data_IF_400901087922
#
_entry.id   IF_400901087922
#
_cell.length_a   1.000
_cell.length_b   1.000
_cell.length_c   1.000
_cell.angle_alpha   90.00
_cell.angle_beta   90.00
_cell.angle_gamma   90.00
#
_symmetry.space_group_name_H-M   'P 1'
#
loop_
_entity.id
_entity.type
_entity.pdbx_description
1 polymer ?
#
# COMPACT_ATOMS: atom_id res chain seq x y z
N UNK A 1 -8.51 30.40 -7.56
CA UNK A 1 -9.42 29.34 -7.71
C UNK A 1 -8.90 27.92 -7.53
N UNK A 2 -7.99 27.58 -7.32
CA UNK A 2 -7.92 26.18 -8.07
C UNK A 2 -8.79 24.64 -6.95
N UNK A 3 -9.74 24.23 -7.74
CA UNK A 3 -10.85 24.25 -7.14
C UNK A 3 -9.66 21.98 -6.65
N UNK A 4 -9.06 21.97 -6.12
CA UNK A 4 -8.57 20.72 -5.70
C UNK A 4 -9.57 19.55 -5.67
N UNK A 5 -10.35 18.79 -6.26
CA UNK A 5 -10.62 17.41 -6.46
C UNK A 5 -9.57 16.84 -5.86
N UNK A 6 -10.06 16.63 -4.13
CA UNK A 6 -9.24 15.56 -3.65
C UNK A 6 -9.46 14.51 -4.31
N UNK A 7 -8.21 14.06 -5.18
CA UNK A 7 -7.89 13.18 -6.06
C UNK A 7 -8.07 11.65 -5.26
N UNK A 8 -9.31 10.71 -5.39
CA UNK A 8 -9.01 9.37 -4.52
C UNK A 8 -7.88 8.43 -5.64
N UNK A 9 -6.77 8.67 -5.38
CA UNK A 9 -5.66 7.93 -6.15
C UNK A 9 -5.38 6.32 -5.63
N UNK A 10 -5.96 5.81 -4.58
CA UNK A 10 -5.77 4.65 -4.17
C UNK A 10 -6.89 4.00 -3.08
N UNK A 11 -6.91 2.64 -2.92
CA UNK A 11 -7.04 1.83 -2.19
C UNK A 11 -6.26 1.55 -0.67
N UNK A 12 -7.04 2.11 0.18
CA UNK A 12 -6.80 2.24 2.02
C UNK A 12 -7.74 1.29 3.01
N UNK A 13 -6.61 0.89 3.74
CA UNK A 13 -7.49 0.45 5.00
C UNK A 13 -6.50 -0.15 6.21
N UNK A 14 -7.14 0.03 7.31
CA UNK A 14 -5.97 -0.38 8.38
C UNK A 14 -6.05 -1.56 8.86
N UNK A 15 -4.74 -2.28 9.32
CA UNK A 15 -4.75 -3.45 9.42
C UNK A 15 -5.22 -4.17 11.08
N UNK A 16 -4.85 -5.25 11.31
CA UNK A 16 -5.45 -5.43 12.80
C UNK A 16 -4.77 -4.94 13.82
N UNK A 17 -3.59 -4.29 13.39
CA UNK A 17 -2.69 -3.67 14.55
C UNK A 17 -3.01 -2.08 14.60
N UNK A 18 -3.94 -1.73 13.75
CA UNK A 18 -4.03 -0.16 13.17
C UNK A 18 -3.38 0.68 12.36
N UNK A 19 -2.44 -0.04 11.98
CA UNK A 19 -1.27 0.50 10.81
C UNK A 19 -2.40 1.33 9.55
N UNK A 20 -2.08 1.92 9.19
CA UNK A 20 -2.81 2.72 7.79
C UNK A 20 -1.97 1.90 6.43
N UNK A 21 -2.85 1.49 5.79
CA UNK A 21 -1.85 0.65 4.63
C UNK A 21 -2.68 1.31 3.23
N UNK A 22 -1.77 1.67 2.29
CA UNK A 22 -2.51 2.62 0.87
C UNK A 22 -1.68 2.19 0.18
N UNK A 23 -2.72 1.76 -1.15
CA UNK A 23 -2.40 1.67 -2.33
C UNK A 23 -2.26 2.63 -3.83
N UNK A 24 -1.26 2.74 -4.02
CA UNK A 24 -1.49 4.17 -4.88
C UNK A 24 -0.92 3.47 -6.58
N UNK A 25 -1.59 4.03 -7.29
CA UNK A 25 -0.94 3.80 -8.96
C UNK A 25 -1.60 4.88 -9.96
N UNK A 26 -1.47 4.51 -10.88
CA UNK A 26 -1.99 5.06 -11.89
C UNK A 26 -3.51 5.27 -12.40
N UNK A 27 -4.13 6.09 -12.70
CA UNK A 27 -5.99 6.17 -12.66
C UNK A 27 -6.22 5.24 -13.83
N UNK A 28 -6.77 4.70 -12.79
CA UNK A 28 -7.35 3.27 -13.54
C UNK A 28 -7.21 2.09 -13.00
N UNK A 29 -5.47 1.64 -13.03
CA UNK A 29 -4.97 0.53 -12.77
C UNK A 29 -5.33 0.09 -11.38
N UNK A 30 -5.28 0.53 -10.89
CA UNK A 30 -6.04 0.49 -8.84
C UNK A 30 -7.40 -0.66 -8.84
N UNK A 31 -8.14 -0.18 -9.95
CA UNK A 31 -9.26 -0.55 -10.20
C UNK A 31 -9.10 -1.59 -11.23
N UNK A 32 -8.26 -1.85 -12.06
CA UNK A 32 -8.06 -2.82 -13.02
C UNK A 32 -8.27 -3.99 -12.28
N UNK A 33 -9.33 -4.92 -12.23
CA UNK A 33 -9.09 -6.24 -12.13
C UNK A 33 -9.08 -6.26 -10.76
N UNK A 34 -9.42 -5.87 -9.96
CA UNK A 34 -9.07 -5.71 -8.31
C UNK A 34 -7.67 -5.81 -8.12
N UNK A 35 -6.45 -5.47 -9.06
CA UNK A 35 -5.41 -5.18 -8.36
C UNK A 35 -5.01 -4.90 -7.52
N UNK A 36 -5.53 -3.35 -6.71
CA UNK A 36 -5.55 -2.68 -6.07
C UNK A 36 -6.52 -3.18 -4.41
N UNK A 37 -7.14 -3.79 -4.42
CA UNK A 37 -8.02 -4.15 -3.42
C UNK A 37 -7.20 -5.11 -2.94
N UNK A 38 -6.44 -6.55 -4.00
CA UNK A 38 -6.23 -7.88 -3.52
C UNK A 38 -4.37 -7.20 -2.92
N UNK A 39 -3.86 -6.18 -3.63
CA UNK A 39 -2.27 -5.63 -2.88
C UNK A 39 -2.69 -5.15 -1.29
N UNK A 40 -3.56 -4.64 -1.21
CA UNK A 40 -4.38 -3.97 -0.21
C UNK A 40 -4.70 -5.17 0.73
N UNK A 41 -5.70 -6.30 0.51
CA UNK A 41 -5.84 -6.87 1.59
C UNK A 41 -4.38 -7.76 1.78
N UNK A 42 -3.67 -8.14 1.00
CA UNK A 42 -2.34 -9.34 1.26
C UNK A 42 -1.15 -8.39 2.46
N UNK A 43 -1.74 -7.31 2.30
CA UNK A 43 -0.43 -6.11 3.16
C UNK A 43 -1.18 -5.73 4.61
N UNK A 44 -2.21 -6.05 4.34
CA UNK A 44 -2.91 -5.48 5.84
C UNK A 44 -3.08 -6.99 6.38
N UNK A 45 -2.92 -8.49 5.85
CA UNK A 45 -2.41 -9.58 6.35
C UNK A 45 -0.95 -9.97 6.76
N UNK A 46 -0.31 -9.15 6.06
CA UNK A 46 1.08 -9.76 6.21
C UNK A 46 1.80 -8.43 7.11
N UNK A 47 1.22 -7.51 7.42
CA UNK A 47 1.97 -6.30 8.43
C UNK A 47 1.88 -7.39 9.90
N UNK A 48 0.76 -7.64 10.87
CA UNK A 48 0.10 -8.18 11.72
C UNK A 48 0.81 -9.80 11.36
N UNK A 49 0.71 -10.59 10.88
CA UNK A 49 1.45 -11.74 10.45
C UNK A 49 2.95 -11.71 10.60
N UNK A 50 3.45 -10.90 10.34
CA UNK A 50 5.34 -10.96 10.65
C UNK A 50 5.41 -10.35 11.69
N UNK A 51 4.75 -9.52 12.13
CA UNK A 51 4.46 -8.73 13.59
C UNK A 51 4.46 -9.87 14.79
N UNK A 52 3.76 -10.98 14.36
CA UNK A 52 3.73 -11.60 15.59
C UNK A 52 4.66 -12.73 14.94
N UNK A 53 4.75 -12.90 14.22
CA UNK A 53 6.71 -14.34 13.70
C UNK A 53 7.37 -13.91 14.32
N UNK A 54 7.85 -12.37 14.28
CA UNK A 54 9.18 -11.77 14.51
C UNK A 54 9.05 -11.27 15.96
N UNK A 55 7.75 -11.51 16.50
CA UNK A 55 7.69 -10.63 17.87
C UNK A 55 7.92 -9.05 18.10
N UNK A 56 7.84 -8.56 16.81
CA UNK A 56 8.30 -7.04 16.63
C UNK A 56 7.04 -6.44 15.69
N UNK A 57 6.33 -5.46 16.20
CA UNK A 57 5.06 -4.86 15.16
C UNK A 57 5.79 -3.93 14.79
N UNK A 58 5.06 -4.08 13.31
CA UNK A 58 5.62 -3.03 12.07
C UNK A 58 5.56 -1.62 13.35
N UNK A 59 6.27 -0.99 13.22
CA UNK A 59 6.63 0.63 13.70
C UNK A 59 6.45 1.80 13.32
N UNK A 60 6.23 1.84 11.74
CA UNK A 60 5.49 3.40 11.35
C UNK A 60 4.13 3.37 11.01
N UNK A 61 3.40 4.72 11.56
CA UNK A 61 1.73 4.92 11.51
C UNK A 61 1.02 4.41 10.44
N UNK A 62 1.83 4.14 9.22
CA UNK A 62 1.68 3.63 7.99
C UNK A 62 2.79 2.52 6.92
N UNK A 63 2.33 2.41 6.22
CA UNK A 63 2.53 1.29 5.03
C UNK A 63 2.31 2.12 4.01
N UNK A 64 3.32 2.68 2.88
CA UNK A 64 2.25 2.77 1.55
C UNK A 64 3.04 2.02 0.31
N UNK A 65 2.19 1.89 -0.37
CA UNK A 65 2.18 0.85 -1.59
C UNK A 65 2.30 1.47 -2.68
N UNK A 66 3.05 1.70 -4.04
CA UNK A 66 3.36 2.77 -5.13
C UNK A 66 3.48 2.02 -6.30
N UNK A 67 2.62 1.74 -7.20
CA UNK A 67 2.41 0.64 -8.59
C UNK A 67 3.50 1.68 -9.42
N UNK A 68 4.31 1.47 -9.81
CA UNK A 68 4.75 2.45 -10.95
C UNK A 68 5.48 1.45 -12.14
N UNK A 69 4.80 1.67 -13.05
CA UNK A 69 4.59 1.11 -14.55
C UNK A 69 6.06 0.19 -15.24
N UNK A 70 7.23 1.44 -15.00
CA UNK A 70 8.15 1.18 -15.51
C UNK A 70 9.44 1.17 -14.59
N UNK A 71 9.18 0.01 -13.48
CA UNK A 71 10.16 -0.10 -12.58
C UNK A 71 11.37 -1.20 -12.77
N UNK A 72 12.41 -1.03 -12.75
CA UNK A 72 12.97 -2.16 -13.14
C UNK A 72 13.59 -3.40 -11.75
N UNK A 73 13.75 -2.58 -10.98
CA UNK A 73 13.75 -3.07 -9.50
C UNK A 73 12.58 -4.63 -9.55
N UNK A 74 12.16 -4.08 -10.03
CA UNK A 74 10.66 -5.38 -9.44
C UNK A 74 10.03 -4.59 -8.26
N UNK A 75 10.18 -4.91 -6.99
CA UNK A 75 10.14 -4.12 -6.16
C UNK A 75 11.00 -3.47 -5.26
N UNK A 76 11.01 -2.53 -4.36
CA UNK A 76 12.01 -2.38 -3.58
C UNK A 76 11.11 -1.60 -1.87
N UNK A 77 11.44 -1.97 -0.66
CA UNK A 77 11.08 -1.78 0.19
C UNK A 77 11.44 -0.84 1.40
N UNK A 78 11.55 0.35 0.48
CA UNK A 78 11.39 1.43 1.24
C UNK A 78 11.04 1.51 2.64
N UNK A 79 11.52 1.79 3.47
CA UNK A 79 10.68 2.13 4.92
C UNK A 79 9.65 2.90 4.72
N UNK A 80 8.23 2.51 4.78
CA UNK A 80 7.20 3.11 5.05
C UNK A 80 6.57 3.54 3.58
N UNK A 81 7.13 3.38 2.28
CA UNK A 81 7.05 3.21 0.59
C UNK A 81 7.37 2.50 0.19
N UNK A 82 6.66 1.09 0.06
CA UNK A 82 6.96 -0.01 -1.01
C UNK A 82 6.60 0.30 -2.48
N UNK A 83 7.76 0.38 -3.53
CA UNK A 83 7.91 0.94 -4.80
C UNK A 83 7.54 -0.65 -5.82
N UNK A 84 6.60 -0.66 -6.63
CA UNK A 84 6.77 -2.26 -7.10
C UNK A 84 5.94 -1.65 -8.71
N UNK A 85 6.38 -3.17 -9.38
CA UNK A 85 5.77 -3.47 -11.04
C UNK A 85 4.46 -4.13 -11.12
#
# INVERSE_FOLDING_TARGET
MHNSKKVKFGAQARDGNGVLVRVYSRPGLVTEAGRGELALDTACRSLPFFGDYFGVRYPLPKCDMLAIPDFSGGAMENWGLVTYR
#
